data_IF_783436615791
#
_entry.id   IF_783436615791
#
_cell.length_a   1.000
_cell.length_b   1.000
_cell.length_c   1.000
_cell.angle_alpha   90.00
_cell.angle_beta   90.00
_cell.angle_gamma   90.00
#
_symmetry.space_group_name_H-M   'P 1'
#
loop_
_entity.id
_entity.type
_entity.pdbx_description
1 polymer ?
#
# COMPACT_ATOMS: atom_id res chain seq x y z
N UNK A 1 -24.25 -14.69 -8.32
CA UNK A 1 -24.30 -13.55 -7.44
C UNK A 1 -24.57 -12.53 -7.33
N UNK A 2 -25.59 -11.70 -6.46
CA UNK A 2 -26.24 -10.60 -6.47
C UNK A 2 -25.50 -9.50 -6.25
N UNK A 3 -25.05 -8.84 -6.75
CA UNK A 3 -23.93 -7.71 -6.85
C UNK A 3 -24.99 -6.44 -6.12
N UNK A 4 -26.49 -6.39 -6.84
CA UNK A 4 -27.18 -5.06 -6.51
C UNK A 4 -27.42 -4.99 -4.68
N UNK A 5 -26.83 -5.58 -3.83
CA UNK A 5 -26.77 -5.45 -2.57
C UNK A 5 -25.43 -5.04 -2.17
N UNK A 6 -25.11 -4.01 -1.36
CA UNK A 6 -24.31 -3.21 -0.93
C UNK A 6 -23.79 -4.27 -0.01
N UNK A 7 -21.78 -3.95 -0.33
CA UNK A 7 -21.51 -5.45 1.03
C UNK A 7 -21.40 -6.77 0.55
N UNK A 8 -22.41 -7.08 -0.55
CA UNK A 8 -22.13 -8.66 -0.75
C UNK A 8 -21.02 -9.07 -1.83
N UNK A 9 -20.02 -9.28 -0.99
CA UNK A 9 -18.53 -9.78 -1.40
C UNK A 9 -17.29 -9.25 -1.04
N UNK A 10 -16.49 -10.04 -0.73
CA UNK A 10 -14.88 -9.89 -0.26
C UNK A 10 -14.50 -8.94 -0.84
N UNK A 11 -14.56 -8.88 -2.36
CA UNK A 11 -14.12 -8.15 -3.75
C UNK A 11 -15.01 -6.18 -3.95
N UNK A 12 -16.16 -6.73 -3.46
CA UNK A 12 -16.85 -5.69 -3.55
C UNK A 12 -16.21 -4.52 -1.91
N UNK A 13 -16.53 -5.28 -1.22
CA UNK A 13 -15.71 -4.34 -0.05
C UNK A 13 -14.57 -4.04 0.09
N UNK A 14 -13.40 -4.80 -0.39
CA UNK A 14 -12.14 -4.19 -0.77
C UNK A 14 -12.08 -2.87 -2.00
N UNK A 15 -13.29 -3.24 -2.50
CA UNK A 15 -12.84 -2.44 -3.77
C UNK A 15 -13.23 -1.19 -3.23
N UNK A 16 -14.51 -0.86 -2.52
CA UNK A 16 -14.89 0.22 -1.41
C UNK A 16 -14.24 0.68 -0.58
N UNK A 17 -13.48 0.11 0.12
CA UNK A 17 -12.33 0.20 0.89
C UNK A 17 -10.98 0.51 0.23
N UNK A 18 -10.94 0.58 -0.27
CA UNK A 18 -9.64 0.76 -1.39
C UNK A 18 -10.09 2.23 -2.28
N UNK A 19 -11.04 2.76 -1.97
CA UNK A 19 -11.60 3.95 -2.70
C UNK A 19 -11.86 4.98 -1.51
N UNK A 20 -11.71 4.55 -0.33
CA UNK A 20 -11.91 6.05 0.81
C UNK A 20 -10.58 6.28 1.23
N UNK A 21 -10.17 7.94 1.22
CA UNK A 21 -9.34 8.51 1.76
C UNK A 21 -8.32 8.06 3.17
N UNK A 22 -9.40 7.54 4.23
CA UNK A 22 -9.36 7.02 5.69
C UNK A 22 -8.34 6.07 5.47
N UNK A 23 -8.44 5.17 4.69
CA UNK A 23 -7.96 4.20 4.57
C UNK A 23 -6.25 4.84 4.17
N UNK A 24 -5.76 5.25 3.13
CA UNK A 24 -4.66 6.18 2.86
C UNK A 24 -4.10 6.75 3.68
N UNK A 25 -4.57 7.54 4.69
CA UNK A 25 -4.55 8.26 5.97
C UNK A 25 -3.95 7.25 7.07
N UNK A 26 -4.55 6.51 7.21
CA UNK A 26 -4.34 5.48 8.01
C UNK A 26 -3.09 4.88 7.88
N UNK A 27 -2.83 4.43 6.51
CA UNK A 27 -1.41 3.38 5.80
C UNK A 27 -0.70 4.45 6.41
N UNK A 28 -0.46 5.84 5.81
CA UNK A 28 0.55 6.89 5.84
C UNK A 28 0.50 7.12 7.50
N UNK A 29 -0.27 7.12 8.36
CA UNK A 29 0.17 7.31 9.44
C UNK A 29 1.18 6.01 10.30
N UNK A 30 0.83 4.82 9.51
CA UNK A 30 1.72 3.73 10.05
C UNK A 30 2.97 3.51 9.56
N UNK A 31 3.41 4.43 8.31
CA UNK A 31 4.54 4.36 7.38
C UNK A 31 5.20 5.64 8.05
N UNK A 32 4.57 6.79 8.59
CA UNK A 32 5.24 7.61 9.42
C UNK A 32 5.51 7.40 10.59
N UNK A 33 4.70 6.55 11.45
CA UNK A 33 5.62 5.68 12.70
C UNK A 33 6.92 5.17 12.42
N UNK A 34 7.06 4.27 11.86
CA UNK A 34 7.95 3.15 11.16
C UNK A 34 9.40 3.92 10.97
N UNK A 35 8.81 4.99 10.44
CA UNK A 35 9.72 6.09 9.48
C UNK A 35 10.47 6.75 10.72
N UNK A 36 9.48 7.28 11.66
CA UNK A 36 10.10 7.95 13.19
C UNK A 36 10.69 7.63 13.77
N UNK A 37 10.44 5.52 14.12
CA UNK A 37 11.05 4.90 15.01
C UNK A 37 12.68 4.60 14.70
N UNK A 38 12.55 4.71 13.25
CA UNK A 38 13.85 4.21 12.68
C UNK A 38 14.61 5.50 12.45
N UNK A 39 14.09 6.84 12.27
CA UNK A 39 14.97 7.85 12.44
C UNK A 39 15.25 8.16 13.84
N UNK A 40 14.69 7.73 14.75
CA UNK A 40 14.84 8.44 16.33
C UNK A 40 15.67 7.25 17.40
N UNK A 41 15.36 6.05 16.44
CA UNK A 41 16.07 4.67 17.27
C UNK A 41 17.76 4.44 16.64
N UNK A 42 17.78 4.87 15.90
CA UNK A 42 19.05 4.43 14.90
C UNK A 42 20.04 5.24 14.27
N UNK A 43 21.35 5.41 14.98
CA UNK A 43 22.57 6.10 14.93
C UNK A 43 22.92 5.76 13.59
N UNK A 44 22.81 6.62 12.50
CA UNK A 44 23.88 6.80 11.24
C UNK A 44 24.67 5.90 10.65
N UNK A 45 24.18 4.73 10.35
CA UNK A 45 24.71 3.61 9.08
C UNK A 45 24.31 4.19 7.37
N UNK A 46 24.74 3.70 6.84
CA UNK A 46 24.25 3.98 5.21
C UNK A 46 23.39 3.15 4.93
N UNK A 47 23.43 1.87 5.62
CA UNK A 47 22.10 1.05 5.27
C UNK A 47 20.81 1.07 6.06
N UNK A 48 21.04 1.93 7.05
CA UNK A 48 19.41 2.31 7.40
C UNK A 48 19.12 3.57 6.69
N UNK A 49 20.01 4.24 6.02
CA UNK A 49 19.39 5.47 5.04
C UNK A 49 18.39 4.80 3.79
N UNK A 50 19.05 4.00 3.57
CA UNK A 50 18.32 3.24 2.02
C UNK A 50 16.95 2.38 2.90
N UNK A 51 16.87 2.15 3.97
CA UNK A 51 15.33 1.97 4.64
C UNK A 51 14.63 3.23 5.21
N UNK A 52 15.18 4.12 5.26
CA UNK A 52 14.31 5.20 5.38
C UNK A 52 14.25 6.08 3.75
N UNK A 53 14.68 5.97 3.21
CA UNK A 53 14.26 6.29 1.52
C UNK A 53 13.01 5.46 1.02
N UNK A 54 13.68 4.08 0.88
CA UNK A 54 12.55 3.16 1.10
C UNK A 54 11.26 3.42 2.02
N UNK A 55 10.83 3.53 2.68
CA UNK A 55 9.40 4.30 4.01
C UNK A 55 9.23 5.68 3.10
N UNK A 56 10.12 6.62 2.20
CA UNK A 56 9.94 7.85 1.61
C UNK A 56 8.92 7.69 0.47
N UNK A 57 9.45 6.74 -0.18
CA UNK A 57 9.12 6.43 -1.72
C UNK A 57 7.55 5.62 -1.59
N UNK A 58 7.39 4.43 -0.44
CA UNK A 58 5.96 4.14 -0.15
C UNK A 58 5.19 5.78 0.27
N UNK A 59 5.49 6.17 1.30
CA UNK A 59 4.45 7.38 1.52
C UNK A 59 4.22 8.55 0.45
N UNK A 60 5.26 8.38 -0.64
CA UNK A 60 4.88 9.06 -1.31
C UNK A 60 3.88 8.55 -3.08
N UNK A 61 3.78 7.41 -3.09
CA UNK A 61 2.66 6.48 -3.27
C UNK A 61 1.59 6.76 -2.77
N UNK A 62 1.68 6.56 -1.51
CA UNK A 62 0.54 7.20 -0.61
C UNK A 62 -0.66 8.30 -0.59
N UNK A 63 0.33 9.21 -0.61
CA UNK A 63 0.27 10.47 -0.70
C UNK A 63 -0.32 11.15 -1.70
N UNK A 64 -0.10 10.28 -3.09
CA UNK A 64 -0.75 10.98 -4.56
C UNK A 64 -1.46 10.18 -4.50
N UNK A 65 -2.03 8.45 -3.92
CA UNK A 65 -3.39 7.89 -3.79
C UNK A 65 -3.98 8.81 -2.74
N UNK A 66 -3.29 9.45 -1.70
CA UNK A 66 -4.86 10.16 -0.95
C UNK A 66 -5.20 11.36 -1.30
N UNK A 67 -4.71 12.62 -2.43
CA UNK A 67 -5.31 13.28 -3.10
C UNK A 67 -6.54 13.23 -3.92
N UNK A 68 -6.43 11.55 -4.88
CA UNK A 68 -7.56 11.58 -5.14
C UNK A 68 -7.89 9.99 -5.57
N UNK A 69 -8.43 9.13 -4.71
CA UNK A 69 -8.51 7.73 -4.74
C UNK A 69 -9.33 7.38 -5.79
N UNK A 70 -10.19 8.05 -6.26
CA UNK A 70 -11.28 7.31 -7.63
C UNK A 70 -10.58 7.59 -8.34
N UNK A 71 -9.91 8.52 -9.08
CA UNK A 71 -9.09 9.04 -10.23
C UNK A 71 -8.25 7.14 -10.51
N UNK A 72 -8.29 7.07 -11.35
CA UNK A 72 -8.09 5.42 -11.99
C UNK A 72 -6.09 5.93 -12.12
N UNK A 73 -5.81 6.47 -13.12
CA UNK A 73 -4.34 6.58 -13.27
C UNK A 73 -3.20 7.15 -11.94
N UNK A 74 -4.13 8.06 -10.98
CA UNK A 74 -3.18 8.60 -9.79
C UNK A 74 -3.44 7.37 -8.99
N UNK A 75 -4.65 6.55 -8.92
CA UNK A 75 -4.03 6.07 -7.99
C UNK A 75 -2.97 4.45 -8.85
N UNK A 76 -3.29 4.07 -9.85
CA UNK A 76 -2.37 3.03 -10.53
C UNK A 76 -1.02 3.27 -10.31
N UNK A 77 -0.42 4.63 -10.61
CA UNK A 77 1.34 5.46 -9.97
C UNK A 77 1.53 5.07 -8.95
N UNK A 78 0.19 5.61 -8.02
CA UNK A 78 0.36 5.71 -6.58
C UNK A 78 0.56 4.11 -6.12
N UNK A 79 -0.53 3.43 -6.33
CA UNK A 79 0.01 1.84 -6.11
C UNK A 79 1.37 1.20 -6.48
N UNK A 80 1.97 1.72 -7.81
CA UNK A 80 3.22 1.30 -8.48
C UNK A 80 4.12 2.24 -7.64
N UNK A 81 4.50 3.33 -6.99
CA UNK A 81 5.38 3.61 -6.38
C UNK A 81 5.38 3.36 -5.13
N UNK A 82 4.46 3.08 -4.30
CA UNK A 82 4.03 2.21 -3.18
C UNK A 82 4.72 0.52 -2.95
N UNK A 83 4.55 -0.10 -3.89
CA UNK A 83 4.77 -1.20 -3.77
C UNK A 83 6.73 -1.00 -4.50
N UNK A 84 6.71 -0.24 -4.94
CA UNK A 84 8.60 0.03 -5.91
C UNK A 84 9.38 0.10 -4.05
N UNK A 85 8.89 1.18 -3.31
CA UNK A 85 9.11 1.59 -1.80
C UNK A 85 9.45 0.11 -1.20
N UNK A 86 8.28 -0.77 -1.24
CA UNK A 86 7.84 -2.22 -0.50
C UNK A 86 9.17 -2.91 -0.68
N UNK A 87 9.36 -2.97 -2.08
CA UNK A 87 10.14 -4.30 -2.92
C UNK A 87 11.76 -3.46 -2.43
N UNK A 88 12.27 -2.26 -2.02
CA UNK A 88 13.30 -1.90 -1.87
C UNK A 88 13.31 -1.59 -0.33
N UNK A 89 12.41 -1.23 0.41
CA UNK A 89 12.02 -1.87 2.11
C UNK A 89 12.57 -3.55 2.43
N UNK A 90 12.04 -4.68 1.74
CA UNK A 90 12.01 -5.82 2.02
C UNK A 90 13.09 -6.19 1.95
N UNK A 91 13.87 -5.94 0.82
CA UNK A 91 15.71 -5.59 0.69
C UNK A 91 16.50 -5.32 1.34
N UNK A 92 16.41 -4.34 1.35
CA UNK A 92 17.17 -3.91 2.87
C UNK A 92 17.20 -3.57 4.03
N UNK A 93 15.93 -4.23 4.71
CA UNK A 93 15.25 -4.71 5.75
C UNK A 93 15.91 -6.34 6.09
N UNK A 94 16.08 -7.31 4.56
CA UNK A 94 16.42 -8.07 5.02
C UNK A 94 18.32 -8.59 4.81
N UNK A 95 19.16 -7.37 4.06
CA UNK A 95 19.77 -7.25 4.38
C UNK A 95 20.80 -6.81 5.85
N UNK A 96 19.95 -5.71 6.58
CA UNK A 96 19.84 -5.64 8.00
C UNK A 96 20.07 -6.66 8.76
N UNK A 97 19.49 -7.60 8.55
CA UNK A 97 18.93 -8.78 9.07
C UNK A 97 17.97 -8.75 10.69
N UNK A 98 18.47 -9.48 11.69
CA UNK A 98 17.51 -9.26 12.79
C UNK A 98 16.67 -8.48 13.70
N UNK A 99 17.74 -7.77 13.59
CA UNK A 99 17.16 -6.28 14.34
C UNK A 99 16.29 -5.31 13.22
N UNK A 100 15.92 -5.90 12.22
CA UNK A 100 15.13 -5.07 11.59
C UNK A 100 13.89 -6.28 10.95
N UNK A 101 13.99 -6.90 11.49
CA UNK A 101 12.70 -8.23 11.20
C UNK A 101 11.21 -7.29 11.38
N UNK A 102 10.82 -6.27 12.02
CA UNK A 102 10.16 -5.25 12.10
C UNK A 102 9.62 -4.94 10.80
N UNK A 103 10.64 -3.87 10.17
CA UNK A 103 10.40 -3.81 8.95
C UNK A 103 10.23 -4.08 7.52
N UNK A 104 10.90 -5.61 8.09
CA UNK A 104 10.40 -6.64 7.19
C UNK A 104 8.82 -6.87 6.96
N UNK A 105 8.51 -7.61 8.12
CA UNK A 105 7.41 -8.34 8.44
C UNK A 105 6.34 -6.89 8.01
N UNK A 106 6.79 -5.44 8.39
CA UNK A 106 5.62 -4.36 8.00
C UNK A 106 5.52 -3.86 6.91
N UNK A 107 6.75 -4.30 5.87
CA UNK A 107 7.29 -3.66 4.70
C UNK A 107 6.08 -5.36 3.73
N UNK A 108 6.11 -6.10 4.24
CA UNK A 108 5.73 -7.40 4.02
C UNK A 108 4.09 -7.69 3.69
N UNK A 109 3.50 -7.08 4.95
CA UNK A 109 1.81 -7.27 5.25
C UNK A 109 1.20 -5.77 4.90
N UNK A 110 2.05 -4.62 4.45
CA UNK A 110 1.76 -3.83 3.27
C UNK A 110 1.26 -3.85 1.75
N UNK A 111 2.41 -4.54 1.31
CA UNK A 111 2.58 -5.04 0.09
C UNK A 111 1.38 -6.12 -0.14
N UNK A 112 1.25 -7.05 0.71
CA UNK A 112 -0.10 -8.03 0.22
C UNK A 112 -1.13 -7.24 0.32
N UNK A 113 -1.08 -6.38 1.44
CA UNK A 113 -2.72 -5.81 1.07
C UNK A 113 -2.49 -4.87 0.15
N UNK A 114 -2.05 -4.05 -0.09
CA UNK A 114 -1.69 -3.42 -1.21
C UNK A 114 -2.03 -3.84 -2.81
N UNK A 115 -1.65 -4.69 -3.03
CA UNK A 115 -1.58 -5.73 -4.08
C UNK A 115 -3.44 -6.38 -4.12
N UNK A 116 -3.53 -6.87 -2.71
CA UNK A 116 -5.13 -7.16 -2.45
C UNK A 116 -6.11 -6.12 -3.00
N UNK A 117 -5.70 -4.65 -2.52
CA UNK A 117 -6.57 -3.94 -2.87
C UNK A 117 -7.07 -3.71 -4.13
N UNK A 118 -5.66 -3.78 -4.87
CA UNK A 118 -5.10 -3.37 -6.28
C UNK A 118 -5.93 -4.39 -7.07
N UNK A 119 -5.59 -5.93 -6.77
CA UNK A 119 -6.09 -6.89 -7.58
C UNK A 119 -7.87 -7.11 -6.95
N UNK A 120 -8.54 -6.45 -6.12
CA UNK A 120 -10.03 -6.92 -5.63
C UNK A 120 -10.47 -5.10 -6.93
N UNK A 121 -9.57 -4.43 -7.33
CA UNK A 121 -10.06 -3.02 -7.84
C UNK A 121 -9.71 -3.81 -9.49
N UNK A 122 -9.22 -4.58 -9.99
CA UNK A 122 -9.33 -5.01 -11.11
C UNK A 122 -10.55 -6.26 -11.46
N UNK A 123 -10.19 -7.12 -10.43
CA UNK A 123 -11.59 -8.20 -10.60
C UNK A 123 -13.21 -7.24 -10.33
N UNK A 124 -13.42 -6.23 -9.82
CA UNK A 124 -14.25 -5.45 -9.47
C UNK A 124 -14.39 -5.17 -11.33
N UNK A 125 -13.79 -4.52 -11.66
CA UNK A 125 -13.93 -4.03 -12.51
C UNK A 125 -14.40 -4.32 -13.81
N UNK A 126 -13.60 -5.74 -14.32
CA UNK A 126 -13.80 -6.61 -15.04
C UNK A 126 -14.65 -7.30 -15.02
N UNK A 127 -15.57 -7.58 -14.22
CA UNK A 127 -16.84 -8.26 -13.56
C UNK A 127 -18.02 -7.23 -13.88
N UNK A 128 -17.90 -5.86 -13.73
CA UNK A 128 -18.46 -4.76 -13.96
C UNK A 128 -18.68 -4.46 -15.65
N UNK A 129 -17.77 -4.49 -16.28
CA UNK A 129 -17.62 -4.51 -17.70
C UNK A 129 -18.48 -5.77 -18.46
N UNK A 130 -18.43 -7.04 -17.58
CA UNK A 130 -19.47 -7.95 -18.07
C UNK A 130 -21.08 -8.07 -18.33
N UNK A 131 -21.21 -7.77 -16.97
CA UNK A 131 -22.59 -7.29 -16.80
C UNK A 131 -23.30 -6.33 -17.55
N UNK A 132 -22.88 -5.25 -17.85
CA UNK A 132 -23.21 -3.64 -18.58
C UNK A 132 -23.23 -4.29 -19.74
N UNK A 133 -22.57 -5.46 -20.67
CA UNK A 133 -22.69 -5.74 -21.61
C UNK A 133 -24.06 -7.26 -21.94
N UNK A 134 -24.67 -7.33 -21.06
CA UNK A 134 -25.90 -8.52 -20.95
C UNK A 134 -27.20 -7.70 -20.57
#
# INVERSE_FOLDING_TARGET
MDYNKHNKGFVCFMYGFGRSRAVYAVLMGLVIFLLGFLTFGSSAQTDILNLQIALGVMLCGLLLIFLNPKIFIIKLIGYLISLAGVMIALHNANLLGEGFSLYFYASLVFGAFMMLMLLSWFVYNARSSEINEI
#
